data_IF_783964131416
#
_entry.id   IF_783964131416
#
_cell.length_a   1.000
_cell.length_b   1.000
_cell.length_c   1.000
_cell.angle_alpha   90.00
_cell.angle_beta   90.00
_cell.angle_gamma   90.00
#
_symmetry.space_group_name_H-M   'P 1'
#
loop_
_entity.id
_entity.type
_entity.pdbx_description
1 polymer ?
#
# COMPACT_ATOMS: atom_id res chain seq x y z
N UNK A 1 19.64 -17.41 5.41
CA UNK A 1 20.20 -15.88 4.55
C UNK A 1 19.81 -15.22 5.67
N UNK A 2 20.64 -14.61 6.49
CA UNK A 2 20.10 -13.61 7.63
C UNK A 2 19.35 -12.04 7.54
N UNK A 3 18.94 -11.50 8.64
CA UNK A 3 18.51 -10.28 8.03
C UNK A 3 19.51 -9.10 7.09
N UNK A 4 20.45 -9.68 6.95
CA UNK A 4 21.60 -8.33 6.46
C UNK A 4 21.74 -8.99 4.73
N UNK A 5 21.24 -9.97 4.76
CA UNK A 5 21.59 -10.63 2.95
C UNK A 5 19.79 -10.80 2.35
N UNK A 6 18.97 -11.19 3.05
CA UNK A 6 17.11 -11.30 2.86
C UNK A 6 17.07 -9.93 3.14
N UNK A 7 16.47 -9.33 1.45
CA UNK A 7 15.56 -7.91 1.27
C UNK A 7 13.96 -8.36 0.70
N UNK A 8 13.38 -9.53 1.15
CA UNK A 8 12.09 -9.69 1.05
C UNK A 8 11.50 -10.14 2.18
N UNK A 9 10.41 -8.84 2.88
CA UNK A 9 9.79 -9.09 4.41
C UNK A 9 9.67 -10.52 4.52
N UNK A 10 8.93 -10.96 3.61
CA UNK A 10 7.37 -11.80 3.63
C UNK A 10 8.78 -13.79 3.83
N UNK A 11 10.03 -13.59 3.69
CA UNK A 11 11.29 -14.51 3.78
C UNK A 11 12.05 -14.61 4.74
N UNK A 12 11.73 -13.94 5.85
CA UNK A 12 12.44 -13.42 7.36
C UNK A 12 11.61 -14.37 8.53
N UNK A 13 12.04 -14.75 9.15
CA UNK A 13 11.62 -15.52 10.34
C UNK A 13 11.10 -14.54 11.09
N UNK A 14 10.55 -14.57 12.20
CA UNK A 14 10.20 -13.28 13.07
C UNK A 14 11.42 -13.08 14.06
N UNK A 15 12.38 -14.02 14.22
CA UNK A 15 13.63 -13.29 15.24
C UNK A 15 14.91 -12.67 14.33
N UNK A 16 15.12 -13.10 13.01
CA UNK A 16 15.23 -11.89 11.69
C UNK A 16 15.02 -10.84 11.22
N UNK A 17 13.23 -10.99 11.59
CA UNK A 17 13.05 -9.76 11.78
C UNK A 17 13.15 -8.09 12.73
N UNK A 18 13.22 -9.08 13.86
CA UNK A 18 14.12 -7.98 14.89
C UNK A 18 15.31 -7.57 14.50
N UNK A 19 16.45 -8.18 14.07
CA UNK A 19 17.56 -8.20 13.51
C UNK A 19 17.12 -6.79 12.61
N UNK A 20 16.16 -7.43 11.39
CA UNK A 20 15.98 -6.03 10.99
C UNK A 20 15.73 -4.71 11.03
N UNK A 21 14.71 -4.72 12.04
CA UNK A 21 14.54 -4.03 12.65
C UNK A 21 15.51 -2.89 13.37
N UNK A 22 16.55 -3.56 14.03
CA UNK A 22 17.55 -3.36 14.86
C UNK A 22 18.68 -2.58 14.14
N UNK A 23 18.29 -3.09 12.69
CA UNK A 23 19.71 -2.66 11.38
C UNK A 23 18.48 -1.21 10.86
N UNK A 24 17.22 -0.88 11.14
CA UNK A 24 16.18 -0.16 11.18
C UNK A 24 16.44 0.29 9.56
N UNK A 25 15.91 -1.06 8.22
CA UNK A 25 15.92 -1.19 7.37
C UNK A 25 14.35 -0.27 7.12
N UNK A 26 14.41 0.22 5.45
CA UNK A 26 13.59 1.13 5.18
C UNK A 26 12.71 -0.21 4.27
N UNK A 27 11.53 -0.11 4.53
CA UNK A 27 10.09 -0.95 3.92
C UNK A 27 9.19 -0.66 2.56
N UNK A 28 9.55 -0.98 1.40
CA UNK A 28 9.02 -1.10 0.49
C UNK A 28 7.77 -1.71 0.32
N UNK A 29 6.79 -0.76 -0.17
CA UNK A 29 5.03 -1.43 -0.21
C UNK A 29 5.34 -1.38 -2.01
N UNK A 30 5.48 -2.32 -2.81
CA UNK A 30 4.84 -2.25 -4.22
C UNK A 30 3.45 -2.10 -4.56
N UNK A 31 2.88 -1.15 -5.64
CA UNK A 31 1.44 -1.38 -5.80
C UNK A 31 1.86 -1.57 -7.22
N UNK A 32 0.83 -1.91 -7.82
CA UNK A 32 -0.06 -1.82 -9.16
C UNK A 32 -1.44 -2.84 -9.23
N UNK A 33 -2.01 -2.40 -10.58
CA UNK A 33 -2.89 -2.94 -10.81
C UNK A 33 -3.34 -4.31 -11.95
N UNK A 34 -4.31 -4.59 -12.32
CA UNK A 34 -4.29 -5.91 -12.87
C UNK A 34 -5.47 -5.21 -14.20
N UNK A 35 -5.09 -4.92 -15.56
CA UNK A 35 -5.52 -4.45 -16.39
C UNK A 35 -5.19 -4.81 -18.10
N UNK A 36 -6.41 -3.98 -18.44
CA UNK A 36 -6.20 -4.10 -20.22
C UNK A 36 -4.68 -3.56 -20.53
N UNK A 37 -3.82 -3.92 -21.13
CA UNK A 37 -2.60 -3.55 -21.85
C UNK A 37 -2.85 -3.59 -23.44
N UNK A 38 -3.89 -3.51 -24.38
CA UNK A 38 -4.30 -3.96 -25.35
C UNK A 38 -3.56 -5.66 -25.74
N UNK A 39 -3.75 -6.13 -26.83
CA UNK A 39 -3.81 -7.51 -27.39
C UNK A 39 -2.66 -8.28 -27.05
N UNK A 40 -1.87 -7.37 -26.51
CA UNK A 40 0.12 -7.96 -27.14
C UNK A 40 0.56 -8.02 -25.48
N UNK A 41 0.42 -7.75 -24.54
CA UNK A 41 0.42 -8.09 -23.29
C UNK A 41 -0.49 -8.82 -22.38
N UNK A 42 0.43 -9.18 -21.04
CA UNK A 42 -0.32 -9.70 -19.95
C UNK A 42 -1.30 -8.71 -19.16
N UNK A 43 -2.15 -8.93 -18.47
CA UNK A 43 -2.72 -8.16 -17.57
C UNK A 43 -2.30 -7.64 -16.32
N UNK A 44 -0.74 -8.10 -16.09
CA UNK A 44 -0.34 -7.77 -14.90
C UNK A 44 1.14 -7.25 -14.70
N UNK A 45 1.00 -6.46 -15.98
CA UNK A 45 2.96 -5.67 -16.83
C UNK A 45 2.69 -4.75 -15.14
N UNK A 46 1.85 -4.11 -14.83
CA UNK A 46 2.07 -2.76 -13.56
C UNK A 46 2.53 -3.58 -12.45
N UNK A 47 2.14 -4.73 -12.11
CA UNK A 47 2.52 -5.47 -10.64
C UNK A 47 3.87 -5.74 -10.80
N UNK A 48 3.56 -6.28 -12.23
CA UNK A 48 5.47 -7.18 -12.56
C UNK A 48 6.31 -6.43 -12.47
N UNK A 49 6.27 -5.25 -13.20
CA UNK A 49 7.16 -3.79 -13.22
C UNK A 49 7.50 -3.72 -11.63
N UNK A 50 6.41 -2.93 -11.09
CA UNK A 50 6.39 -2.23 -10.17
C UNK A 50 7.48 -3.38 -8.77
N UNK A 51 6.64 -4.45 -8.99
CA UNK A 51 7.49 -5.93 -7.53
C UNK A 51 9.18 -5.97 -8.64
N UNK A 52 9.41 -6.01 -9.94
CA UNK A 52 10.52 -6.24 -10.10
C UNK A 52 11.18 -4.99 -9.88
N UNK A 53 11.25 -3.91 -9.89
CA UNK A 53 11.70 -2.59 -9.88
C UNK A 53 12.25 -2.73 -8.05
N UNK A 54 11.45 -2.75 -7.53
CA UNK A 54 11.06 -2.88 -6.02
C UNK A 54 12.35 -3.84 -5.41
N UNK A 55 11.98 -5.15 -5.91
CA UNK A 55 13.17 -6.48 -5.63
C UNK A 55 14.43 -5.94 -5.84
N UNK A 56 14.79 -5.13 -7.26
CA UNK A 56 16.36 -5.50 -7.68
C UNK A 56 16.85 -4.43 -6.38
N UNK A 57 16.15 -3.33 -6.51
CA UNK A 57 16.42 -2.27 -5.17
C UNK A 57 16.70 -3.07 -3.84
N UNK A 58 15.90 -3.20 -3.59
CA UNK A 58 16.04 -4.72 -2.55
C UNK A 58 16.88 -5.87 -2.30
N UNK A 59 17.52 -6.10 -3.64
CA UNK A 59 19.17 -6.98 -3.94
C UNK A 59 19.91 -5.95 -4.26
N UNK A 60 19.61 -4.97 -4.41
CA UNK A 60 21.19 -4.19 -4.31
C UNK A 60 21.63 -3.24 -3.15
N UNK A 61 20.57 -2.91 -2.16
CA UNK A 61 20.56 -2.45 -0.63
C UNK A 61 20.05 -3.50 0.42
N UNK A 62 20.56 -5.03 0.32
CA UNK A 62 19.55 -5.72 0.57
C UNK A 62 20.06 -5.64 2.13
N UNK A 63 20.97 -4.82 2.81
CA UNK A 63 21.57 -4.44 4.50
C UNK A 63 20.27 -3.58 4.82
N UNK A 64 19.92 -2.66 3.82
CA UNK A 64 19.05 -1.44 4.27
C UNK A 64 17.82 -1.14 3.63
N UNK A 65 17.27 -2.30 3.11
CA UNK A 65 15.53 -2.40 2.11
C UNK A 65 14.96 -3.83 2.62
N UNK A 66 13.57 -3.78 2.72
CA UNK A 66 12.79 -4.55 2.77
C UNK A 66 11.55 -4.14 1.77
N UNK A 67 10.97 -5.40 0.99
CA UNK A 67 10.59 -5.56 0.03
C UNK A 67 9.27 -5.91 0.38
N UNK A 68 7.87 -5.59 0.96
CA UNK A 68 6.62 -6.30 1.09
C UNK A 68 6.61 -6.67 -0.55
N UNK A 69 5.28 -8.12 -0.15
CA UNK A 69 4.51 -8.89 -0.90
C UNK A 69 3.88 -7.30 -2.10
N UNK A 70 3.66 -7.08 -3.18
CA UNK A 70 3.14 -6.48 -4.16
C UNK A 70 1.39 -6.13 -3.89
N UNK A 71 0.93 -4.81 -4.03
CA UNK A 71 -0.56 -5.00 -4.26
C UNK A 71 -1.04 -5.05 -5.38
N UNK A 72 -1.69 -5.89 -6.12
CA UNK A 72 -2.16 -6.03 -7.45
C UNK A 72 -2.98 -5.17 -7.86
N UNK A 73 -4.11 -4.75 -7.30
CA UNK A 73 -4.82 -3.81 -7.22
C UNK A 73 -5.22 -2.60 -7.04
N UNK A 74 -5.96 -1.68 -7.64
CA UNK A 74 -5.55 -0.30 -7.54
C UNK A 74 -6.49 0.28 -8.73
N UNK A 75 -6.56 1.76 -8.48
CA UNK A 75 -7.24 2.99 -9.15
C UNK A 75 -7.12 2.79 -10.73
N UNK A 76 -8.05 1.92 -11.18
CA UNK A 76 -8.04 1.54 -12.54
C UNK A 76 -9.82 1.46 -13.36
N UNK A 77 -10.56 2.62 -13.37
CA UNK A 77 -11.59 3.01 -13.09
C UNK A 77 -11.94 2.80 -14.90
N UNK A 78 -10.76 3.86 -15.69
CA UNK A 78 -11.34 3.89 -17.31
C UNK A 78 -10.55 2.94 -17.62
N UNK A 79 -10.55 1.63 -17.58
CA UNK A 79 -10.57 0.22 -18.42
C UNK A 79 -11.35 -1.04 -17.55
N UNK A 80 -12.19 -0.39 -16.81
CA UNK A 80 -13.29 -1.47 -16.68
C UNK A 80 -14.39 -2.36 -17.71
N UNK A 81 -14.54 -1.36 -18.59
CA UNK A 81 -15.33 -2.06 -19.79
C UNK A 81 -14.35 -3.44 -20.78
N UNK A 82 -12.79 -3.65 -20.44
CA UNK A 82 -11.98 -4.53 -20.77
C UNK A 82 -12.40 -5.51 -19.92
N UNK A 83 -12.88 -6.93 -20.76
CA UNK A 83 -12.46 -8.00 -19.71
C UNK A 83 -11.16 -8.38 -19.39
N UNK A 84 -11.60 -8.67 -17.96
CA UNK A 84 -9.70 -9.15 -17.06
C UNK A 84 -9.79 -7.51 -15.90
N UNK A 85 -10.20 -6.83 -16.35
CA UNK A 85 -9.60 -5.56 -15.28
C UNK A 85 -10.54 -5.56 -14.17
N UNK A 86 -9.39 -5.57 -13.48
CA UNK A 86 -10.00 -5.47 -12.08
C UNK A 86 -9.96 -4.32 -11.00
N UNK A 87 -10.81 -3.00 -10.83
CA UNK A 87 -10.97 -1.66 -9.99
C UNK A 87 -11.51 -2.19 -8.54
N UNK A 88 -10.93 -1.32 -7.78
CA UNK A 88 -11.06 -1.06 -6.29
C UNK A 88 -11.02 0.23 -6.24
N UNK A 89 -12.22 0.55 -5.44
CA UNK A 89 -12.51 1.93 -5.05
C UNK A 89 -11.03 2.73 -4.63
N UNK A 90 -10.99 4.06 -4.74
CA UNK A 90 -9.99 4.93 -4.36
C UNK A 90 -10.22 4.70 -2.94
N UNK A 91 -11.02 4.83 -2.19
CA UNK A 91 -10.95 5.07 -0.45
C UNK A 91 -10.46 3.39 0.05
N UNK A 92 -11.05 2.18 -0.76
CA UNK A 92 -10.87 1.30 -0.22
C UNK A 92 -9.04 0.90 -0.48
N UNK A 93 -8.77 1.05 -1.46
CA UNK A 93 -7.23 1.08 -1.46
C UNK A 93 -6.49 1.78 -0.82
N UNK A 94 -6.87 3.04 -0.54
CA UNK A 94 -5.97 4.06 0.73
C UNK A 94 -6.27 3.61 1.81
N UNK A 95 -7.18 3.07 2.11
CA UNK A 95 -7.67 2.53 3.56
C UNK A 95 -7.16 0.94 4.00
N UNK A 96 -6.31 0.38 2.69
CA UNK A 96 -5.75 -0.86 2.71
C UNK A 96 -4.30 -0.66 2.69
N UNK A 97 -3.83 0.31 1.99
CA UNK A 97 -2.48 0.63 2.56
C UNK A 97 -1.88 1.21 3.60
N UNK A 98 -3.03 2.40 4.24
CA UNK A 98 -2.92 2.75 5.27
C UNK A 98 -3.09 1.64 6.71
N UNK A 99 -3.52 0.71 6.04
CA UNK A 99 -3.39 -0.40 7.29
C UNK A 99 -2.44 -0.98 7.33
N UNK A 100 -1.88 -1.43 6.13
CA UNK A 100 -0.59 -2.27 6.22
C UNK A 100 0.36 -1.34 6.51
N UNK A 101 0.63 -0.03 6.26
CA UNK A 101 1.73 0.36 6.61
C UNK A 101 1.91 1.13 7.81
N UNK A 102 0.56 1.31 8.53
CA UNK A 102 0.83 0.95 10.24
C UNK A 102 0.83 0.25 10.70
N UNK A 103 0.57 -0.84 10.21
CA UNK A 103 0.93 -2.15 11.13
C UNK A 103 2.12 -2.31 11.04
N UNK A 104 3.16 -2.16 9.39
CA UNK A 104 4.57 -2.14 9.69
C UNK A 104 5.31 -1.18 10.76
N UNK A 105 4.81 0.43 10.43
CA UNK A 105 5.22 1.29 11.26
C UNK A 105 4.95 0.54 12.52
N UNK A 106 4.23 0.70 13.57
CA UNK A 106 3.87 -0.03 14.83
C UNK A 106 5.27 -0.89 15.20
N UNK A 107 5.47 -1.82 13.66
CA UNK A 107 7.02 -2.99 14.24
C UNK A 107 8.01 -1.81 15.02
N UNK A 108 8.50 -1.31 13.88
CA UNK A 108 9.46 -0.40 13.95
C UNK A 108 9.25 1.12 14.70
N UNK A 109 8.55 1.14 15.33
CA UNK A 109 8.67 2.17 16.40
C UNK A 109 9.76 2.35 17.47
N UNK A 110 9.15 0.25 18.05
CA UNK A 110 10.12 0.64 19.05
C UNK A 110 11.61 0.82 19.09
N UNK A 111 12.28 1.27 17.46
CA UNK A 111 13.18 1.46 17.93
C UNK A 111 13.84 2.57 16.88
N UNK A 112 12.53 3.82 17.06
CA UNK A 112 12.91 4.92 16.73
C UNK A 112 12.70 5.43 17.72
N UNK A 113 14.40 6.19 18.08
CA UNK A 113 14.36 7.47 18.93
C UNK A 113 13.75 9.12 18.08
N UNK A 114 12.13 9.22 18.21
CA UNK A 114 11.80 9.99 17.29
C UNK A 114 11.77 11.57 17.60
N UNK A 115 13.13 11.51 18.00
CA UNK A 115 13.62 13.04 18.18
C UNK A 115 13.12 13.61 16.94
N UNK A 116 13.56 13.40 15.66
CA UNK A 116 13.11 13.79 14.52
C UNK A 116 11.28 14.40 13.96
N UNK A 117 10.80 13.12 13.99
CA UNK A 117 9.59 13.31 13.60
C UNK A 117 8.49 13.49 14.67
N UNK A 118 8.72 13.98 15.57
CA UNK A 118 7.80 15.00 16.39
C UNK A 118 7.60 16.07 16.05
N UNK A 119 8.69 16.61 15.62
CA UNK A 119 8.55 18.28 14.88
C UNK A 119 7.77 18.64 13.77
N UNK A 120 7.68 17.28 13.27
CA UNK A 120 6.69 17.71 11.93
C UNK A 120 5.19 17.28 12.35
N UNK A 121 5.15 16.43 13.15
CA UNK A 121 3.89 16.46 13.67
C UNK A 121 2.91 17.17 14.72
N UNK A 122 3.87 18.16 15.06
CA UNK A 122 3.53 19.10 16.13
C UNK A 122 2.95 20.18 15.08
N UNK A 123 3.24 20.31 14.06
CA UNK A 123 2.98 21.46 13.22
C UNK A 123 1.54 20.86 12.38
N UNK A 124 1.03 19.64 12.69
CA UNK A 124 -0.48 18.88 12.18
C UNK A 124 -1.24 19.08 13.47
N UNK A 125 -0.61 19.03 14.97
CA UNK A 125 -1.99 19.38 15.82
C UNK A 125 -2.14 20.52 16.16
N UNK A 126 -0.97 21.69 15.90
CA UNK A 126 -2.00 23.17 16.12
C UNK A 126 -2.72 23.48 14.51
N UNK A 127 -2.71 22.93 13.69
CA UNK A 127 -3.98 23.02 12.50
C UNK A 127 -5.13 21.98 12.89
N UNK A 128 -4.97 21.06 13.89
CA UNK A 128 -6.58 20.51 14.41
C UNK A 128 -7.34 21.41 15.15
N UNK A 129 -6.55 22.27 16.08
CA UNK A 129 -7.51 23.30 16.78
C UNK A 129 -7.62 24.47 15.58
N UNK A 130 -7.29 24.66 14.81
CA UNK A 130 -7.81 25.65 14.01
C UNK A 130 -9.20 25.53 13.22
N UNK A 131 -9.35 24.41 13.12
CA UNK A 131 -10.87 23.53 12.37
C UNK A 131 -11.78 22.98 13.17
N UNK A 132 -11.44 23.63 14.62
CA UNK A 132 -13.04 23.40 15.31
C UNK A 132 -14.50 23.87 15.45
N UNK A 133 -15.08 24.15 14.01
CA UNK A 133 -16.65 24.39 14.45
C UNK A 133 -17.29 24.59 13.28
N UNK A 134 -17.93 23.68 12.18
CA UNK A 134 -19.11 24.18 11.98
C UNK A 134 -19.93 22.54 11.88
N UNK A 135 -21.06 22.64 11.67
CA UNK A 135 -22.51 21.16 12.07
C UNK A 135 -22.92 21.03 10.93
N UNK A 136 -23.02 20.18 10.62
CA UNK A 136 -23.82 19.13 9.68
C UNK A 136 -24.13 17.61 10.20
N UNK A 137 -25.25 17.54 11.05
CA UNK A 137 -25.47 16.60 11.55
C UNK A 137 -26.58 15.98 10.21
N UNK A 138 -26.37 14.54 9.94
CA UNK A 138 -27.53 13.79 9.86
C UNK A 138 -28.50 14.07 8.92
N UNK A 139 -28.50 12.60 8.00
CA UNK A 139 -30.24 12.11 7.27
C UNK A 139 -29.42 10.89 6.86
N UNK A 140 -30.32 9.95 7.46
CA UNK A 140 -31.02 8.52 7.22
C UNK A 140 -31.35 8.66 5.86
N UNK A 141 -31.22 7.30 4.59
CA UNK A 141 -31.99 7.36 3.31
C UNK A 141 -31.52 6.26 3.18
N UNK A 142 -32.60 5.17 2.72
CA UNK A 142 -32.80 3.80 2.26
C UNK A 142 -32.90 4.33 0.67
N UNK A 143 -32.79 3.53 -0.12
CA UNK A 143 -32.70 3.73 -1.54
C UNK A 143 -32.57 2.29 -2.15
N UNK A 144 -33.40 1.19 -2.44
CA UNK A 144 -33.63 0.33 -3.72
C UNK A 144 -33.08 0.51 -4.30
N UNK A 145 -32.66 -0.62 -5.92
CA UNK A 145 -32.51 -0.76 -7.22
C UNK A 145 -31.42 -1.67 -7.24
N UNK A 146 -31.64 -2.77 -8.21
CA UNK A 146 -32.30 -3.00 -9.09
C UNK A 146 -31.66 -3.30 -10.97
N UNK A 147 -30.99 -4.38 -10.88
CA UNK A 147 -30.17 -4.96 -11.79
C UNK A 147 -30.23 -4.72 -13.35
N UNK A 148 -29.02 -5.19 -14.29
CA UNK A 148 -29.25 -4.95 -16.06
C UNK A 148 -27.91 -6.09 -15.94
N UNK A 149 -28.48 -7.01 -16.52
CA UNK A 149 -27.52 -8.03 -17.15
C UNK A 149 -27.13 -7.45 -18.51
N UNK A 150 -25.72 -8.02 -18.81
CA UNK A 150 -25.10 -7.58 -20.22
C UNK A 150 -25.12 -9.19 -20.64
N UNK A 151 -25.72 -8.62 -22.15
CA UNK A 151 -25.37 -9.81 -23.57
C UNK A 151 -23.97 -10.00 -24.02
N UNK A 152 -23.59 -11.32 -24.16
CA UNK A 152 -22.43 -11.65 -24.90
C UNK A 152 -22.21 -11.01 -26.09
N UNK A 153 -21.41 -11.27 -27.09
CA UNK A 153 -20.77 -11.00 -28.65
C UNK A 153 -20.03 -12.27 -28.59
#
# INVERSE_FOLDING_TARGET
>A
MGAASEYRYQRLTWPEMNDAIAMRKVVILPTGTIEQHGPHLPLDVDVFLAESVCLEVGRRAADRVLVLPPVPFDLNRHHIDFPGTIHVEPEAFLQFCLCVTKSVAYQFRQHLSLRPLQRLLGTLDESRRSWGSDPCHGREGKGHLGGRRIAPH
#
